data_IF_735457707595
#
_entry.id   IF_735457707595
#
_cell.length_a   1.000
_cell.length_b   1.000
_cell.length_c   1.000
_cell.angle_alpha   90.00
_cell.angle_beta   90.00
_cell.angle_gamma   90.00
#
_symmetry.space_group_name_H-M   'P 1'
#
loop_
_entity.id
_entity.type
_entity.pdbx_description
1 polymer ?
#
# COMPACT_ATOMS: atom_id res chain seq x y z
N UNK A 1 -0.10 6.27 18.06
CA UNK A 1 -0.31 6.19 19.32
C UNK A 1 0.72 5.58 20.51
N UNK A 2 0.70 6.81 21.11
CA UNK A 2 2.11 5.96 22.54
C UNK A 2 1.62 5.21 23.28
N UNK A 3 2.37 4.20 23.90
CA UNK A 3 1.72 2.94 24.78
C UNK A 3 0.50 2.09 24.35
N UNK A 4 0.60 1.33 23.30
CA UNK A 4 0.13 0.41 23.05
C UNK A 4 -0.42 -1.01 24.10
N UNK A 5 0.83 -0.95 24.39
CA UNK A 5 0.83 -2.42 25.70
C UNK A 5 0.61 -1.72 27.01
N UNK A 6 0.10 -0.33 27.07
CA UNK A 6 -0.09 0.25 28.68
C UNK A 6 -1.79 -0.09 29.01
N UNK A 7 -2.50 0.09 27.56
CA UNK A 7 -3.70 0.44 27.38
C UNK A 7 -4.62 -0.37 26.22
N UNK A 8 -5.63 -1.02 27.01
CA UNK A 8 -6.28 -2.39 26.12
C UNK A 8 -7.43 -1.41 25.20
N UNK A 9 -7.69 -0.22 24.96
CA UNK A 9 -7.94 0.20 23.42
C UNK A 9 -7.24 0.80 22.87
N UNK A 10 -5.88 1.23 22.73
CA UNK A 10 -4.75 1.32 22.21
C UNK A 10 -4.34 0.19 21.65
N UNK A 11 -4.38 -0.79 22.03
CA UNK A 11 -3.94 -2.31 21.99
C UNK A 11 -5.29 -2.74 20.51
N UNK A 12 -5.73 -3.00 21.00
CA UNK A 12 -7.15 -3.37 20.40
C UNK A 12 -7.22 -2.73 18.97
N UNK A 13 -7.10 -0.74 19.04
CA UNK A 13 -7.31 -0.17 18.02
C UNK A 13 -5.79 -0.82 16.81
N UNK A 14 -4.46 -0.81 17.50
CA UNK A 14 -3.40 -0.86 16.53
C UNK A 14 -3.35 -2.50 16.10
N UNK A 15 -4.04 -3.59 16.54
CA UNK A 15 -3.98 -4.68 16.52
C UNK A 15 -4.77 -5.12 15.26
N UNK A 16 -6.27 -4.17 15.21
CA UNK A 16 -7.10 -4.52 14.14
C UNK A 16 -6.81 -3.85 13.03
N UNK A 17 -6.07 -2.36 13.56
CA UNK A 17 -5.08 -1.85 12.16
C UNK A 17 -4.57 -2.62 11.26
N UNK A 18 -3.42 -3.24 11.99
CA UNK A 18 -2.46 -3.82 11.44
C UNK A 18 -2.83 -5.64 10.74
N UNK A 19 -4.29 -5.68 11.44
CA UNK A 19 -4.87 -7.42 10.94
C UNK A 19 -5.33 -6.36 9.15
N UNK A 20 -6.00 -5.53 9.42
CA UNK A 20 -6.63 -4.56 8.28
C UNK A 20 -5.97 -4.71 7.26
N UNK A 21 -4.81 -4.24 7.22
CA UNK A 21 -3.58 -3.47 6.46
C UNK A 21 -3.16 -4.88 5.71
N UNK A 22 -2.90 -5.88 6.39
CA UNK A 22 -2.23 -7.41 6.18
C UNK A 22 -3.52 -8.64 5.62
N UNK A 23 -4.42 -8.51 6.07
CA UNK A 23 -5.86 -9.64 5.77
C UNK A 23 -6.42 -8.89 4.56
N UNK A 24 -6.96 -8.95 3.49
CA UNK A 24 -7.69 -8.67 2.98
C UNK A 24 -8.81 -9.31 2.71
N UNK A 25 -9.30 -10.26 3.64
CA UNK A 25 -10.60 -10.88 3.86
C UNK A 25 -11.27 -10.12 4.71
N UNK A 26 -11.09 -9.16 5.25
CA UNK A 26 -12.04 -8.23 5.76
C UNK A 26 -12.07 -6.79 5.17
N UNK A 27 -13.53 -6.56 5.02
CA UNK A 27 -14.10 -5.55 4.35
C UNK A 27 -14.04 -4.22 5.67
N UNK A 28 -13.96 -4.37 6.74
CA UNK A 28 -14.15 -4.02 8.35
C UNK A 28 -14.26 -4.77 9.18
N UNK A 29 -13.40 -4.35 10.15
CA UNK A 29 -13.35 -4.94 11.57
C UNK A 29 -13.70 -4.08 12.41
N UNK A 30 -14.32 -4.43 13.68
CA UNK A 30 -14.45 -3.41 14.98
C UNK A 30 -13.78 -3.97 16.12
N UNK A 31 -12.99 -2.79 16.92
CA UNK A 31 -11.67 -3.39 17.76
C UNK A 31 -12.92 -3.04 18.92
N UNK A 32 -12.70 -3.82 19.62
CA UNK A 32 -12.97 -3.67 21.00
C UNK A 32 -12.40 -3.61 22.55
N UNK A 33 -11.91 -2.21 23.32
CA UNK A 33 -10.78 -2.11 24.22
C UNK A 33 -11.92 -2.22 24.95
N UNK A 34 -11.56 -3.36 26.50
CA UNK A 34 -12.16 -3.49 27.60
C UNK A 34 -10.84 -2.66 28.61
N UNK A 35 -11.10 -2.09 29.67
CA UNK A 35 -10.52 -1.69 31.15
C UNK A 35 -11.47 -1.92 31.56
N UNK A 36 -11.28 -2.62 32.62
CA UNK A 36 -12.02 -3.51 34.03
C UNK A 36 -11.46 -2.83 35.27
N UNK A 37 -11.99 -2.07 36.39
CA UNK A 37 -11.21 -1.50 37.84
C UNK A 37 -12.16 -2.21 39.03
N UNK A 38 -12.17 -2.11 39.71
CA UNK A 38 -12.74 -2.39 41.13
C UNK A 38 -13.14 -1.24 41.81
N UNK A 39 -14.54 -0.73 42.13
CA UNK A 39 -14.97 0.90 42.25
C UNK A 39 -15.43 0.55 43.71
N UNK A 40 -14.72 0.10 44.97
CA UNK A 40 -15.32 -0.75 46.18
C UNK A 40 -15.42 -2.53 46.32
N UNK A 41 -17.13 -2.88 46.00
CA UNK A 41 -16.67 -3.93 46.00
C UNK A 41 -16.95 -4.16 44.43
N UNK A 42 -17.46 -3.56 43.52
CA UNK A 42 -18.67 -3.53 42.79
C UNK A 42 -17.22 -3.50 41.15
N UNK A 43 -17.20 -4.21 40.29
CA UNK A 43 -15.99 -4.34 39.11
C UNK A 43 -16.83 -3.54 37.96
N UNK A 44 -16.08 -2.85 37.70
CA UNK A 44 -16.90 -1.25 36.21
C UNK A 44 -16.17 -1.62 35.39
N UNK A 45 -16.55 -2.12 34.23
CA UNK A 45 -16.16 -2.14 33.26
C UNK A 45 -16.11 -0.53 32.02
N UNK A 46 -15.03 -0.65 31.55
CA UNK A 46 -15.19 0.77 30.44
C UNK A 46 -15.14 0.14 29.00
N UNK A 47 -16.12 -0.16 28.10
CA UNK A 47 -15.56 -0.90 27.17
C UNK A 47 -15.57 0.29 25.86
N UNK A 48 -14.54 0.86 25.03
CA UNK A 48 -14.45 1.72 23.92
C UNK A 48 -14.58 0.90 21.94
N UNK A 49 -15.35 1.16 21.42
CA UNK A 49 -15.47 0.19 20.49
C UNK A 49 -15.30 0.86 19.39
N UNK A 50 -14.35 1.05 18.39
CA UNK A 50 -13.80 1.60 17.07
C UNK A 50 -14.28 0.35 15.89
N UNK A 51 -14.09 0.91 14.72
CA UNK A 51 -14.58 0.59 13.38
C UNK A 51 -13.09 0.86 12.32
N UNK A 52 -12.62 0.31 11.69
CA UNK A 52 -11.81 0.10 10.82
C UNK A 52 -12.12 -0.63 9.60
N UNK A 53 -12.22 0.63 8.68
CA UNK A 53 -13.12 -0.20 7.44
C UNK A 53 -12.09 0.58 6.49
N UNK A 54 -12.12 -0.35 4.70
CA UNK A 54 -12.00 0.09 3.73
C UNK A 54 -12.71 1.41 3.30
N UNK A 55 -13.82 1.65 3.48
CA UNK A 55 -14.98 3.03 2.97
C UNK A 55 -14.26 4.26 3.99
N UNK A 56 -13.35 3.94 5.00
CA UNK A 56 -12.66 5.14 5.63
C UNK A 56 -11.14 4.68 5.34
N UNK A 57 -10.69 4.20 4.71
CA UNK A 57 -9.41 4.45 4.00
C UNK A 57 -8.60 3.57 5.21
N UNK A 58 -8.96 2.49 6.27
CA UNK A 58 -8.45 1.62 7.11
C UNK A 58 -8.39 2.73 9.01
N UNK A 59 -8.81 4.17 8.24
CA UNK A 59 -8.77 5.01 9.56
C UNK A 59 -9.48 4.84 10.58
N UNK A 60 -9.30 4.30 12.09
CA UNK A 60 -10.19 3.77 13.14
C UNK A 60 -11.05 5.46 13.13
N UNK A 61 -12.33 5.08 13.41
CA UNK A 61 -13.13 5.47 13.67
C UNK A 61 -14.42 5.21 15.25
N UNK A 62 -14.44 6.00 16.29
CA UNK A 62 -14.92 6.15 17.39
C UNK A 62 -16.19 5.54 17.24
N UNK A 63 -16.81 4.23 17.31
CA UNK A 63 -18.32 3.63 17.67
C UNK A 63 -19.18 4.42 18.77
N UNK A 64 -18.38 4.05 19.61
CA UNK A 64 -19.07 4.44 21.68
C UNK A 64 -18.07 3.90 22.75
N UNK A 65 -18.91 4.58 23.50
CA UNK A 65 -18.41 4.08 24.69
C UNK A 65 -18.94 2.96 25.43
N UNK A 66 -19.37 1.98 26.10
CA UNK A 66 -20.23 0.94 26.79
C UNK A 66 -19.77 0.66 27.79
N UNK A 67 -20.59 0.05 28.96
CA UNK A 67 -20.52 -0.28 30.23
C UNK A 67 -20.27 -2.37 30.60
N UNK A 68 -20.99 -2.69 29.35
CA UNK A 68 -21.46 -3.96 29.15
C UNK A 68 -21.06 -4.40 27.76
N UNK A 69 -21.01 -6.10 27.17
CA UNK A 69 -21.07 -6.03 25.72
C UNK A 69 -22.63 -6.60 25.49
N UNK A 70 -23.43 -6.18 25.63
CA UNK A 70 -24.89 -6.09 25.27
C UNK A 70 -25.13 -5.90 23.97
N UNK A 71 -24.14 -4.76 23.52
CA UNK A 71 -23.98 -4.35 22.27
C UNK A 71 -24.04 -5.27 21.21
N UNK A 72 -23.10 -6.21 21.28
CA UNK A 72 -22.90 -7.18 20.14
C UNK A 72 -24.32 -8.41 20.26
N UNK A 73 -24.86 -8.16 20.99
CA UNK A 73 -26.31 -9.12 21.35
C UNK A 73 -27.06 -9.35 19.87
N UNK A 74 -27.40 -9.84 19.56
CA UNK A 74 -28.37 -10.21 18.42
C UNK A 74 -29.38 -9.23 18.29
N UNK A 75 -30.67 -9.27 19.44
CA UNK A 75 -31.28 -7.85 19.47
C UNK A 75 -30.79 -6.53 19.11
N UNK A 76 -29.59 -6.57 19.79
CA UNK A 76 -29.04 -5.14 19.34
C UNK A 76 -28.25 -4.95 18.14
N UNK A 77 -27.96 -5.66 17.08
CA UNK A 77 -27.39 -5.81 15.94
C UNK A 77 -28.11 -4.51 15.30
N UNK A 78 -29.31 -4.31 14.99
CA UNK A 78 -29.77 -3.61 13.98
C UNK A 78 -29.61 -2.18 14.48
N UNK A 79 -29.03 -1.90 16.09
CA UNK A 79 -29.13 -0.85 16.65
C UNK A 79 -27.12 -0.58 16.46
N UNK A 80 -26.36 -1.78 16.36
CA UNK A 80 -25.14 -1.24 16.21
C UNK A 80 -24.94 -1.21 14.75
N UNK A 81 -25.72 -1.64 13.50
CA UNK A 81 -25.21 -1.82 11.94
C UNK A 81 -26.30 -0.26 11.75
N UNK A 82 -27.20 0.58 12.26
CA UNK A 82 -27.51 1.80 12.09
C UNK A 82 -26.23 3.02 12.57
N UNK A 83 -25.33 2.68 13.85
CA UNK A 83 -24.27 3.42 14.05
C UNK A 83 -22.89 2.94 13.55
N UNK A 84 -22.99 2.02 12.76
CA UNK A 84 -21.87 1.76 11.84
C UNK A 84 -22.39 2.78 10.60
N UNK A 85 -23.58 2.86 10.10
CA UNK A 85 -23.35 3.55 8.76
C UNK A 85 -23.68 5.22 8.95
N UNK A 86 -23.72 5.31 9.82
CA UNK A 86 -23.66 6.90 10.39
C UNK A 86 -22.12 6.98 10.42
N UNK A 87 -21.22 6.67 11.21
CA UNK A 87 -19.81 6.91 11.49
C UNK A 87 -19.10 6.81 9.73
N UNK A 88 -19.69 5.95 8.80
CA UNK A 88 -18.95 6.22 7.40
C UNK A 88 -19.18 7.21 7.19
N UNK A 89 -17.88 7.43 6.35
CA UNK A 89 -17.23 8.92 5.75
C UNK A 89 -18.37 9.35 4.80
N UNK A 90 -18.75 10.18 4.59
CA UNK A 90 -19.85 10.64 3.46
C UNK A 90 -18.89 10.95 1.83
N UNK A 91 -19.55 10.88 0.91
CA UNK A 91 -18.88 10.63 -0.21
C UNK A 91 -17.76 11.56 -0.60
N UNK A 92 -18.28 13.23 0.20
CA UNK A 92 -17.23 14.40 -0.08
C UNK A 92 -15.98 14.24 0.64
N UNK A 93 -16.39 13.36 2.01
CA UNK A 93 -15.08 13.50 3.30
C UNK A 93 -14.26 12.08 2.63
N UNK A 94 -14.93 11.11 1.91
CA UNK A 94 -13.83 10.22 1.18
C UNK A 94 -12.74 10.93 0.21
N UNK A 95 -13.62 11.85 -0.98
CA UNK A 95 -12.98 12.50 -2.22
C UNK A 95 -11.81 13.34 -1.40
N UNK A 96 -12.12 14.05 0.04
CA UNK A 96 -10.78 14.96 0.45
C UNK A 96 -10.40 14.04 1.21
N UNK A 97 -10.16 12.89 1.81
CA UNK A 97 -9.32 11.66 2.29
C UNK A 97 -8.63 11.20 1.17
N UNK A 98 -9.16 10.89 0.10
CA UNK A 98 -8.74 10.53 -0.98
C UNK A 98 -7.68 11.43 -1.80
N UNK A 99 -7.67 12.48 -1.87
CA UNK A 99 -7.13 13.79 -1.82
C UNK A 99 -5.61 13.75 -1.12
N UNK A 100 -6.12 13.81 0.17
CA UNK A 100 -4.81 13.75 1.20
C UNK A 100 -4.17 12.74 1.19
N UNK A 101 -4.40 11.70 0.77
CA UNK A 101 -3.66 10.21 0.64
C UNK A 101 -2.86 10.43 -0.57
N UNK A 102 -3.37 10.61 -1.62
CA UNK A 102 -2.61 11.00 -2.97
C UNK A 102 -1.26 11.92 -2.97
N UNK A 103 -1.62 12.96 -2.08
CA UNK A 103 -0.70 14.24 -1.75
C UNK A 103 0.04 13.26 -0.76
N UNK A 104 -0.10 12.19 -0.02
CA UNK A 104 1.22 12.17 0.70
C UNK A 104 1.67 11.00 0.44
N UNK A 105 1.12 10.08 -0.86
CA UNK A 105 2.09 9.26 -1.55
C UNK A 105 3.17 10.29 -2.26
N UNK A 106 2.78 11.04 -3.10
CA UNK A 106 3.29 11.90 -4.14
C UNK A 106 4.76 12.55 -3.29
N UNK A 107 4.06 13.50 -2.10
CA UNK A 107 5.39 13.60 -0.94
C UNK A 107 6.18 12.52 -0.99
N UNK A 108 5.68 11.72 -0.65
CA UNK A 108 6.95 10.32 0.10
C UNK A 108 7.77 9.60 -1.24
N UNK A 109 6.93 9.57 -1.97
CA UNK A 109 7.59 9.70 -3.64
C UNK A 109 8.53 10.11 -4.12
N UNK A 110 8.56 11.77 -3.85
CA UNK A 110 9.87 12.87 -3.72
C UNK A 110 10.55 12.78 -3.07
N UNK A 111 10.34 12.61 -1.43
CA UNK A 111 11.01 12.02 -0.63
C UNK A 111 12.08 10.75 -0.95
N UNK A 112 11.54 10.24 -1.23
CA UNK A 112 12.89 8.91 -1.35
C UNK A 112 13.44 8.52 -2.38
N UNK A 113 12.94 9.90 -3.97
CA UNK A 113 13.75 10.21 -5.15
C UNK A 113 14.66 11.01 -4.54
N UNK A 114 14.79 11.94 -3.85
CA UNK A 114 15.44 12.70 -3.05
C UNK A 114 16.26 11.55 -2.52
N UNK A 115 16.12 10.86 -1.49
CA UNK A 115 17.18 10.03 -0.73
C UNK A 115 17.86 8.85 -1.80
N UNK A 116 17.49 8.19 -2.94
CA UNK A 116 18.06 7.83 -3.83
C UNK A 116 19.02 8.47 -4.81
N UNK A 117 18.51 9.23 -4.91
CA UNK A 117 19.64 10.43 -5.96
C UNK A 117 20.93 11.05 -4.44
N UNK A 118 20.44 11.51 -3.92
CA UNK A 118 21.55 12.68 -2.42
C UNK A 118 22.63 11.49 -1.84
N UNK A 119 21.94 10.62 -1.32
CA UNK A 119 22.50 9.54 -0.31
C UNK A 119 22.84 8.68 -0.49
N UNK A 120 21.84 7.43 -1.49
CA UNK A 120 23.02 7.01 -2.42
C UNK A 120 22.83 6.88 -3.79
N UNK A 121 23.31 7.46 -4.36
CA UNK A 121 23.54 8.12 -5.71
C UNK A 121 23.25 6.59 -6.65
N UNK A 122 21.96 6.31 -6.77
CA UNK A 122 21.09 5.49 -7.64
C UNK A 122 20.51 6.07 -8.90
N UNK A 123 20.74 5.45 -10.18
CA UNK A 123 21.17 6.03 -11.18
C UNK A 123 19.52 6.30 -11.55
N UNK A 124 19.14 7.81 -12.18
CA UNK A 124 17.78 7.87 -12.45
C UNK A 124 16.24 6.86 -12.69
N UNK A 125 17.09 6.53 -14.35
CA UNK A 125 16.64 5.05 -14.84
C UNK A 125 16.35 3.98 -13.83
N UNK A 126 16.75 3.78 -12.94
CA UNK A 126 16.93 2.11 -11.40
C UNK A 126 15.94 2.61 -10.72
N UNK A 127 15.94 3.65 -10.88
CA UNK A 127 15.01 3.93 -9.77
C UNK A 127 13.57 3.41 -9.51
N UNK A 128 12.93 3.56 -10.79
CA UNK A 128 11.46 3.40 -11.01
C UNK A 128 11.06 1.66 -10.89
N UNK A 129 11.90 0.79 -11.64
CA UNK A 129 12.23 -0.12 -11.57
C UNK A 129 12.62 -0.48 -10.17
N UNK A 130 13.31 -0.32 -9.39
CA UNK A 130 13.78 -0.73 -7.88
C UNK A 130 12.17 -0.37 -7.24
N UNK A 131 11.54 0.85 -7.46
CA UNK A 131 10.07 0.80 -6.53
C UNK A 131 9.21 -0.30 -6.71
N UNK A 132 9.53 -0.29 -7.94
CA UNK A 132 8.31 -1.66 -8.40
C UNK A 132 8.30 -2.98 -8.09
N UNK A 133 9.86 -3.55 -8.32
CA UNK A 133 10.28 -4.49 -7.28
C UNK A 133 10.11 -4.32 -5.83
N UNK A 134 10.50 -3.63 -5.22
CA UNK A 134 10.18 -3.28 -3.93
C UNK A 134 8.59 -3.75 -3.53
N UNK A 135 7.92 -2.98 -4.09
CA UNK A 135 6.12 -3.44 -4.09
C UNK A 135 5.99 -4.60 -4.13
N UNK A 136 6.20 -5.23 -5.47
CA UNK A 136 6.28 -6.52 -5.93
C UNK A 136 6.40 -7.58 -4.74
N UNK A 137 7.41 -7.73 -4.09
CA UNK A 137 8.34 -8.58 -3.30
C UNK A 137 7.59 -8.12 -1.88
N UNK A 138 6.89 -6.95 -1.41
CA UNK A 138 6.65 -6.99 -0.37
C UNK A 138 4.88 -7.16 -0.57
N UNK A 139 4.63 -7.33 -1.85
CA UNK A 139 2.57 -8.05 -1.73
C UNK A 139 2.67 -9.08 -1.27
N UNK A 140 3.12 -9.92 -1.68
CA UNK A 140 2.95 -11.62 -1.93
C UNK A 140 2.06 -11.73 -2.97
N UNK A 141 1.39 -13.13 -2.48
CA UNK A 141 0.17 -13.47 -3.37
C UNK A 141 -0.59 -14.30 -2.15
N UNK A 142 -1.47 -14.23 -2.57
CA UNK A 142 -2.90 -15.35 -1.82
C UNK A 142 -3.33 -15.94 -2.59
N UNK A 143 -4.03 -17.04 -3.00
CA UNK A 143 -4.68 -18.01 -3.53
C UNK A 143 -6.17 -17.00 -3.62
N UNK A 144 -7.58 -18.10 -3.86
CA UNK A 144 -8.58 -17.62 -3.80
C UNK A 144 -9.30 -17.49 -2.48
N UNK A 145 -8.79 -18.69 -1.34
CA UNK A 145 -9.28 -18.91 -0.27
C UNK A 145 -8.41 -18.00 0.99
N UNK A 146 -8.14 -17.11 0.43
CA UNK A 146 -6.88 -16.47 1.05
C UNK A 146 -5.76 -16.68 1.60
N UNK A 147 -5.17 -18.24 1.69
CA UNK A 147 -4.22 -18.89 2.14
C UNK A 147 -2.85 -18.32 1.17
N UNK A 148 -1.44 -18.34 2.26
CA UNK A 148 -0.76 -17.47 1.34
C UNK A 148 0.52 -18.37 0.70
N UNK A 149 0.34 -18.31 -0.83
CA UNK A 149 1.19 -18.70 -1.52
C UNK A 149 2.48 -18.05 -1.57
N UNK A 150 2.70 -16.86 -1.46
CA UNK A 150 4.46 -16.68 -1.41
C UNK A 150 3.85 -15.34 -0.20
N UNK A 151 4.73 -15.39 0.79
CA UNK A 151 4.64 -14.43 1.67
C UNK A 151 5.58 -12.91 1.24
N UNK A 152 4.78 -11.88 1.81
CA UNK A 152 5.37 -10.50 1.11
C UNK A 152 6.80 -10.68 1.76
N UNK A 153 7.90 -9.70 1.22
CA UNK A 153 9.32 -9.46 1.94
C UNK A 153 9.08 -8.45 2.82
N UNK A 154 9.83 -8.44 4.22
CA UNK A 154 9.85 -7.65 4.99
C UNK A 154 11.10 -6.99 5.16
N UNK A 155 11.41 -5.79 5.90
CA UNK A 155 12.83 -5.33 5.78
C UNK A 155 13.62 -6.00 6.96
N UNK A 156 13.13 -6.78 7.76
CA UNK A 156 13.84 -8.09 8.40
C UNK A 156 14.25 -8.97 7.70
N UNK A 157 13.80 -9.25 6.61
CA UNK A 157 14.54 -10.28 5.64
C UNK A 157 15.85 -10.17 5.45
N UNK A 158 15.97 -8.63 5.01
CA UNK A 158 17.35 -8.32 4.55
C UNK A 158 18.49 -8.29 5.11
N UNK A 159 19.41 -8.82 5.04
CA UNK A 159 20.65 -9.05 5.73
C UNK A 159 21.86 -7.69 6.02
N UNK A 160 21.92 -7.23 4.62
CA UNK A 160 23.04 -6.50 4.15
C UNK A 160 24.13 -7.32 4.15
N UNK A 161 23.96 -8.64 3.40
CA UNK A 161 25.00 -9.43 3.23
C UNK A 161 25.62 -9.14 2.01
N UNK A 162 26.85 -9.65 1.77
CA UNK A 162 27.85 -9.14 0.34
C UNK A 162 28.17 -10.66 -0.23
N UNK A 163 27.07 -11.62 0.13
CA UNK A 163 27.31 -12.61 -0.27
C UNK A 163 26.55 -12.89 -1.89
N UNK A 164 27.13 -13.40 -3.05
CA UNK A 164 26.63 -13.57 -4.14
C UNK A 164 25.09 -14.01 -4.60
N UNK A 165 24.79 -14.50 -3.44
CA UNK A 165 23.61 -14.99 -3.72
C UNK A 165 22.39 -14.68 -2.16
N UNK A 166 23.29 -14.20 -1.21
CA UNK A 166 22.44 -14.13 -0.02
C UNK A 166 22.24 -12.26 -0.03
N UNK A 167 22.78 -11.44 -0.38
CA UNK A 167 22.61 -9.99 -0.96
C UNK A 167 21.41 -9.50 -1.04
N UNK A 168 20.92 -8.27 -0.38
CA UNK A 168 19.65 -8.05 -0.46
C UNK A 168 19.00 -7.71 -1.92
N UNK A 169 19.77 -7.43 -2.84
CA UNK A 169 18.67 -7.36 -4.04
C UNK A 169 18.65 -8.67 -4.84
N UNK A 170 19.25 -10.09 -4.46
CA UNK A 170 19.20 -11.39 -4.72
C UNK A 170 17.98 -11.50 -4.12
N UNK A 171 17.71 -11.05 -2.61
CA UNK A 171 16.73 -11.70 -1.70
C UNK A 171 15.01 -11.21 -2.62
N UNK A 172 15.49 -9.47 -2.90
CA UNK A 172 14.40 -9.00 -3.07
C UNK A 172 13.94 -9.48 -4.66
N UNK A 173 15.20 -9.89 -5.71
CA UNK A 173 15.05 -10.59 -7.18
C UNK A 173 14.19 -11.91 -7.21
N UNK A 174 14.54 -12.50 -6.01
CA UNK A 174 14.07 -13.78 -5.37
C UNK A 174 12.50 -13.87 -5.30
N UNK A 175 12.11 -12.90 -4.68
CA UNK A 175 10.67 -12.79 -3.79
C UNK A 175 9.79 -12.38 -4.95
N UNK A 176 10.43 -11.40 -5.88
CA UNK A 176 9.52 -10.67 -7.32
C UNK A 176 9.43 -12.33 -8.46
N UNK A 177 10.27 -13.13 -8.50
CA UNK A 177 10.36 -13.84 -9.13
C UNK A 177 9.16 -14.74 -9.00
N UNK A 178 8.84 -15.40 -7.37
CA UNK A 178 8.04 -16.12 -6.93
C UNK A 178 6.97 -15.08 -7.16
N UNK A 179 6.70 -13.97 -6.99
CA UNK A 179 5.04 -13.72 -7.12
C UNK A 179 5.15 -13.36 -8.70
N UNK A 180 5.99 -13.02 -9.54
CA UNK A 180 5.45 -13.38 -11.05
C UNK A 180 5.03 -14.95 -11.59
N UNK A 181 5.93 -15.85 -10.53
CA UNK A 181 5.57 -17.44 -10.87
C UNK A 181 4.26 -17.25 -10.61
N UNK A 182 3.65 -17.07 -9.19
CA UNK A 182 2.61 -17.11 -8.79
C UNK A 182 1.29 -16.40 -9.74
N UNK A 183 1.29 -15.58 -10.36
CA UNK A 183 0.61 -14.78 -11.05
C UNK A 183 0.11 -15.12 -12.48
N UNK A 184 0.80 -16.39 -12.41
CA UNK A 184 0.37 -16.58 -14.12
C UNK A 184 0.31 -15.77 -15.15
N UNK A 185 1.46 -15.05 -15.35
CA UNK A 185 1.41 -14.46 -16.57
C UNK A 185 2.29 -14.81 -17.75
N UNK A 186 2.12 -14.50 -19.06
CA UNK A 186 2.49 -14.87 -20.32
C UNK A 186 3.98 -14.94 -19.90
N UNK A 187 4.65 -16.12 -20.23
CA UNK A 187 6.29 -16.70 -20.09
C UNK A 187 6.96 -15.77 -20.62
N UNK A 188 7.46 -15.16 -21.43
CA UNK A 188 7.67 -14.20 -22.29
C UNK A 188 7.33 -13.03 -21.64
N UNK A 189 6.76 -12.30 -21.01
CA UNK A 189 6.41 -11.21 -20.49
C UNK A 189 7.06 -11.20 -19.09
N UNK A 190 7.35 -12.52 -18.08
CA UNK A 190 7.94 -12.81 -17.02
C UNK A 190 9.41 -12.59 -17.14
N UNK A 191 9.61 -13.50 -18.36
CA UNK A 191 11.22 -13.48 -18.51
C UNK A 191 11.56 -11.89 -18.78
N UNK A 192 10.79 -10.73 -19.65
CA UNK A 192 11.35 -9.45 -19.80
C UNK A 192 11.20 -8.51 -18.55
N UNK A 193 10.26 -9.34 -17.72
CA UNK A 193 10.05 -8.93 -16.41
C UNK A 193 11.69 -8.87 -15.91
N UNK A 194 12.05 -10.23 -15.69
CA UNK A 194 12.82 -10.36 -14.42
C UNK A 194 14.62 -10.14 -14.78
N UNK A 195 14.63 -10.48 -16.31
CA UNK A 195 15.63 -9.82 -16.96
C UNK A 195 16.06 -8.39 -16.45
N UNK A 196 15.12 -7.87 -17.02
CA UNK A 196 15.18 -6.28 -16.52
C UNK A 196 15.68 -5.72 -15.04
N UNK A 197 14.97 -6.56 -14.23
CA UNK A 197 14.75 -6.62 -12.61
C UNK A 197 16.15 -7.40 -12.43
N UNK A 198 16.46 -7.95 -12.55
CA UNK A 198 18.17 -8.84 -13.16
C UNK A 198 19.54 -7.92 -12.84
N UNK A 199 19.02 -6.59 -13.73
CA UNK A 199 19.87 -5.69 -14.44
C UNK A 199 20.40 -4.84 -12.94
N UNK A 200 18.97 -4.42 -12.61
CA UNK A 200 18.97 -3.36 -11.70
C UNK A 200 19.76 -3.60 -10.27
N UNK A 201 18.67 -5.12 -9.57
CA UNK A 201 18.71 -5.05 -8.49
C UNK A 201 20.00 -5.89 -8.49
N UNK A 202 20.73 -7.04 -9.02
CA UNK A 202 21.91 -7.21 -9.03
C UNK A 202 23.39 -6.24 -9.55
N UNK A 203 22.60 -4.80 -9.58
CA UNK A 203 24.44 -4.11 -9.26
C UNK A 203 24.61 -4.40 -8.28
N UNK A 204 26.44 -4.51 -8.57
CA UNK A 204 27.23 -4.62 -6.98
C UNK A 204 27.03 -3.30 -6.50
N UNK A 205 26.82 -2.25 -7.16
CA UNK A 205 26.99 -0.69 -6.09
C UNK A 205 25.80 -0.67 -5.15
N UNK A 206 24.82 -1.39 -5.21
CA UNK A 206 23.85 -1.76 -4.48
C UNK A 206 23.77 -2.49 -3.37
N UNK A 207 24.97 -3.76 -3.53
CA UNK A 207 25.68 -4.26 -2.64
C UNK A 207 26.05 -3.80 -1.43
N UNK A 208 26.89 -2.98 -1.26
CA UNK A 208 27.83 -2.75 0.15
C UNK A 208 27.31 -1.93 0.93
N UNK A 209 27.50 -2.23 2.03
CA UNK A 209 26.56 -1.70 3.11
C UNK A 209 27.05 -0.52 3.58
N UNK A 210 26.93 0.19 3.51
CA UNK A 210 27.16 1.75 3.87
C UNK A 210 26.38 2.63 5.23
N UNK A 211 27.28 3.37 6.42
CA UNK A 211 27.16 4.07 6.87
C UNK A 211 25.50 4.62 6.73
N UNK A 212 24.58 4.15 7.15
CA UNK A 212 23.12 5.00 7.25
C UNK A 212 23.06 6.64 7.79
N UNK A 213 22.72 7.44 7.08
CA UNK A 213 22.83 9.06 7.68
C UNK A 213 22.20 9.01 8.75
N UNK A 214 22.48 10.19 9.26
CA UNK A 214 21.34 10.43 11.00
C UNK A 214 21.32 9.43 12.07
N UNK A 215 22.06 8.09 11.49
CA UNK A 215 22.01 6.67 12.21
C UNK A 215 23.13 5.82 12.47
N UNK A 216 23.51 5.13 13.57
CA UNK A 216 25.18 4.34 13.86
C UNK A 216 24.27 2.82 12.73
N UNK A 217 23.56 2.63 11.82
CA UNK A 217 23.17 1.63 10.89
C UNK A 217 24.36 1.52 9.62
N UNK A 218 24.70 0.33 9.41
CA UNK A 218 25.88 -0.10 8.74
C UNK A 218 24.35 -1.35 7.74
N UNK A 219 24.13 -0.88 6.71
CA UNK A 219 23.13 -1.18 5.37
C UNK A 219 23.05 -1.70 4.47
N UNK A 220 22.44 -2.20 3.20
CA UNK A 220 22.62 -2.36 1.98
C UNK A 220 22.27 -0.70 1.40
N UNK A 221 22.25 -0.37 0.41
CA UNK A 221 21.77 0.90 -0.15
C UNK A 221 19.94 0.09 -0.27
N UNK A 222 19.77 -0.94 -0.50
CA UNK A 222 18.73 -1.94 -0.95
C UNK A 222 17.96 -1.87 -0.02
N UNK A 223 18.10 -2.25 1.23
CA UNK A 223 17.35 -2.42 2.40
C UNK A 223 17.28 -0.85 2.98
N UNK A 224 18.01 0.11 2.86
CA UNK A 224 17.62 1.48 3.23
C UNK A 224 15.99 1.94 2.54
N UNK A 225 16.41 1.59 0.84
CA UNK A 225 15.15 1.84 0.39
C UNK A 225 14.32 1.66 0.47
N UNK A 226 14.08 0.42 0.85
CA UNK A 226 12.88 -1.29 0.62
C UNK A 226 12.35 -0.41 2.30
N UNK A 227 12.77 -0.46 3.46
CA UNK A 227 12.27 0.19 4.54
C UNK A 227 11.69 1.55 4.17
N UNK A 228 12.18 2.58 3.20
CA UNK A 228 11.24 3.49 2.78
C UNK A 228 10.00 2.71 1.97
N UNK A 229 10.20 2.41 1.18
CA UNK A 229 9.22 1.38 0.65
C UNK A 229 8.14 1.07 1.57
N UNK A 230 8.29 -0.23 2.50
CA UNK A 230 7.33 -0.36 3.26
C UNK A 230 6.81 0.39 4.33
N UNK A 231 7.56 0.98 4.76
CA UNK A 231 7.49 2.47 5.93
C UNK A 231 6.06 3.36 5.05
N UNK A 232 6.29 3.60 4.09
CA UNK A 232 6.08 4.84 3.61
C UNK A 232 4.70 4.80 2.32
N UNK A 233 5.21 3.96 1.38
CA UNK A 233 4.73 3.99 0.19
C UNK A 233 3.76 2.48 0.35
N UNK A 234 4.05 1.28 1.09
CA UNK A 234 3.29 0.01 0.61
C UNK A 234 2.00 0.34 1.50
N UNK A 235 1.84 1.02 3.05
CA UNK A 235 0.85 1.07 3.84
C UNK A 235 -0.65 2.31 3.15
N UNK A 236 -0.26 3.12 2.25
CA UNK A 236 -0.89 3.63 1.03
C UNK A 236 -1.13 2.92 -0.25
N UNK A 237 -0.61 2.10 -0.46
CA UNK A 237 -0.90 1.55 -1.71
C UNK A 237 -2.00 0.14 -1.35
N UNK A 238 -1.83 -0.27 -0.11
CA UNK A 238 -2.80 -1.24 0.32
C UNK A 238 -3.62 -1.11 0.38
N UNK A 239 -3.76 0.61 1.25
CA UNK A 239 -5.34 1.06 1.65
C UNK A 239 -6.27 1.50 0.20
N UNK A 240 -5.51 1.82 -0.53
CA UNK A 240 -6.10 3.00 -1.62
C UNK A 240 -6.48 1.52 -2.67
N UNK A 241 -7.82 1.09 -2.59
CA UNK A 241 -8.24 0.29 -3.34
C UNK A 241 -8.76 1.45 -4.75
N UNK A 242 -8.56 2.47 -4.75
CA UNK A 242 -9.60 3.18 -5.51
C UNK A 242 -8.86 4.17 -6.11
N UNK A 243 -7.34 4.31 -5.67
CA UNK A 243 -6.62 5.57 -6.22
C UNK A 243 -5.69 4.65 -7.17
N UNK A 244 -5.37 5.59 -8.52
CA UNK A 244 -4.73 5.38 -9.23
C UNK A 244 -3.41 5.67 -8.67
N UNK A 245 -2.69 4.60 -8.22
CA UNK A 245 -1.39 4.48 -7.53
C UNK A 245 -0.17 4.39 -9.34
N UNK A 246 -0.41 3.76 -9.94
CA UNK A 246 0.35 3.16 -10.60
C UNK A 246 0.56 4.78 -11.58
N UNK A 247 -0.51 5.59 -12.12
CA UNK A 247 -0.54 6.79 -12.61
C UNK A 247 0.44 7.56 -11.94
N UNK A 248 -0.13 7.94 -10.85
CA UNK A 248 0.83 9.01 -10.03
C UNK A 248 1.86 8.36 -9.20
N UNK A 249 2.37 7.49 -9.13
CA UNK A 249 3.84 6.68 -8.89
C UNK A 249 4.54 7.11 -10.62
N UNK A 250 3.87 6.77 -11.74
CA UNK A 250 4.89 7.02 -12.95
C UNK A 250 4.71 8.84 -13.27
N UNK A 251 3.75 9.58 -12.69
CA UNK A 251 3.66 10.89 -12.81
C UNK A 251 5.03 11.27 -12.08
N UNK A 252 5.34 11.01 -10.97
CA UNK A 252 6.26 11.43 -9.93
C UNK A 252 7.48 11.14 -10.27
N UNK A 253 7.47 9.73 -11.05
CA UNK A 253 8.85 9.02 -11.58
C UNK A 253 9.26 9.97 -13.21
N UNK A 254 8.51 10.15 -13.62
CA UNK A 254 8.50 11.12 -15.13
C UNK A 254 9.12 12.66 -14.67
N UNK A 255 8.52 13.12 -13.60
CA UNK A 255 8.72 14.51 -13.22
C UNK A 255 10.90 14.91 -12.68
N UNK A 256 11.03 13.24 -12.84
CA UNK A 256 12.62 13.23 -12.17
C UNK A 256 13.35 12.89 -13.52
N UNK A 257 12.68 11.83 -14.46
CA UNK A 257 13.87 11.86 -15.64
C UNK A 257 13.71 12.75 -16.42
N UNK A 258 15.38 13.28 -16.57
CA UNK A 258 15.26 14.69 -17.07
C UNK A 258 15.19 14.36 -18.77
N UNK A 259 13.88 14.60 -18.95
CA UNK A 259 13.67 13.87 -20.61
C UNK A 259 14.37 15.11 -20.88
N UNK A 260 14.90 15.53 -22.33
CA UNK A 260 15.45 16.38 -22.91
C UNK A 260 13.94 17.22 -23.21
N UNK A 261 14.44 19.03 -22.71
CA UNK A 261 13.31 19.79 -23.17
C UNK A 261 12.20 19.37 -24.45
N UNK A 262 13.40 18.74 -25.53
CA UNK A 262 12.30 18.47 -26.70
C UNK A 262 11.48 17.02 -26.80
N UNK A 263 11.76 16.49 -25.80
CA UNK A 263 11.09 15.34 -25.75
C UNK A 263 10.07 15.02 -24.65
N UNK A 264 10.52 15.93 -23.82
CA UNK A 264 9.06 16.20 -22.38
C UNK A 264 7.95 16.16 -23.07
N UNK A 265 7.65 16.95 -24.59
CA UNK A 265 6.21 17.04 -25.15
C UNK A 265 5.64 15.64 -26.03
N UNK A 266 6.03 14.56 -25.37
CA UNK A 266 5.42 13.53 -26.06
C UNK A 266 5.22 12.51 -24.87
N UNK A 267 4.82 12.65 -23.71
CA UNK A 267 4.55 11.91 -22.96
C UNK A 267 3.56 12.80 -21.86
N UNK A 268 2.56 12.94 -22.01
CA UNK A 268 1.70 13.53 -21.45
C UNK A 268 0.37 12.61 -21.29
N UNK A 269 0.25 12.34 -20.02
CA UNK A 269 -0.63 11.52 -19.22
C UNK A 269 -1.75 12.47 -19.12
N UNK A 270 -3.27 11.74 -19.85
CA UNK A 270 -4.03 11.93 -19.72
C UNK A 270 -4.61 12.28 -17.70
N UNK A 271 -4.96 13.48 -17.74
CA UNK A 271 -5.25 13.37 -16.16
C UNK A 271 -6.26 12.69 -15.56
N UNK A 272 -6.63 12.17 -14.49
CA UNK A 272 -7.91 11.24 -14.08
C UNK A 272 -9.12 11.55 -14.62
N UNK A 273 -9.50 12.69 -14.05
CA UNK A 273 -10.78 13.18 -14.02
C UNK A 273 -11.20 13.17 -15.51
N UNK A 274 -10.30 13.26 -16.56
CA UNK A 274 -10.61 13.31 -17.73
C UNK A 274 -10.81 11.87 -18.18
N UNK A 275 -9.63 10.46 -17.38
CA UNK A 275 -10.05 9.46 -18.42
C UNK A 275 -11.36 8.69 -17.63
N UNK A 276 -11.78 9.02 -16.60
CA UNK A 276 -13.08 8.64 -15.45
C UNK A 276 -14.24 9.48 -16.59
N UNK A 277 -13.70 10.76 -17.21
CA UNK A 277 -15.31 11.60 -16.99
C UNK A 277 -15.82 10.88 -18.93
N UNK A 278 -14.81 10.33 -19.42
CA UNK A 278 -14.79 9.70 -20.77
C UNK A 278 -15.49 8.21 -20.50
N UNK A 279 -14.71 7.50 -20.06
CA UNK A 279 -15.24 6.17 -19.13
C UNK A 279 -16.75 6.08 -18.92
N UNK A 280 -17.21 6.92 -17.62
CA UNK A 280 -18.31 7.23 -17.59
C UNK A 280 -19.09 7.70 -19.17
N UNK A 281 -18.94 8.77 -19.26
CA UNK A 281 -19.95 9.18 -20.63
C UNK A 281 -19.46 8.13 -21.48
N UNK A 282 -18.85 7.17 -21.56
CA UNK A 282 -18.80 5.83 -22.42
C UNK A 282 -19.83 4.79 -22.23
N UNK A 283 -20.60 5.27 -20.85
CA UNK A 283 -21.38 3.96 -20.33
C UNK A 283 -20.62 3.07 -20.04
N UNK A 284 -19.48 2.78 -19.45
CA UNK A 284 -18.91 1.71 -19.46
C UNK A 284 -19.74 1.20 -18.36
N UNK A 285 -19.51 -0.38 -18.60
CA UNK A 285 -20.34 -1.29 -17.17
C UNK A 285 -19.44 -2.68 -17.18
N UNK A 286 -19.90 -3.83 -16.66
CA UNK A 286 -19.48 -4.92 -16.02
C UNK A 286 -19.50 -6.33 -17.73
N UNK A 287 -20.30 -5.38 -18.62
CA UNK A 287 -20.25 -6.60 -19.86
C UNK A 287 -19.77 -5.82 -20.98
N UNK A 288 -18.82 -4.41 -20.53
CA UNK A 288 -18.35 -3.69 -21.99
C UNK A 288 -17.02 -4.42 -22.14
N UNK A 289 -16.47 -4.35 -23.47
CA UNK A 289 -15.25 -4.66 -24.21
C UNK A 289 -14.54 -3.31 -24.21
N UNK A 290 -13.34 -3.01 -23.53
CA UNK A 290 -12.88 -2.04 -23.25
C UNK A 290 -11.51 -2.21 -24.24
N UNK A 291 -11.13 -1.04 -25.14
CA UNK A 291 -10.03 -1.02 -26.14
C UNK A 291 -8.72 0.39 -26.44
N UNK A 292 -7.88 0.33 -25.78
CA UNK A 292 -7.01 1.15 -26.37
C UNK A 292 -5.94 1.23 -26.85
N UNK A 293 -5.56 1.65 -28.26
CA UNK A 293 -4.61 1.21 -28.59
C UNK A 293 -3.57 2.61 -28.99
N UNK A 294 -4.00 2.98 -27.75
CA UNK A 294 -2.82 4.43 -27.67
C UNK A 294 -2.41 3.98 -25.71
N UNK A 295 -2.59 3.04 -25.39
CA UNK A 295 -2.50 2.70 -23.75
C UNK A 295 -1.54 3.69 -22.83
N UNK A 296 -0.40 4.07 -23.13
CA UNK A 296 0.44 4.71 -22.40
C UNK A 296 0.30 4.04 -21.00
N UNK A 297 0.14 5.16 -19.98
CA UNK A 297 0.39 4.25 -18.77
C UNK A 297 -0.88 3.67 -18.18
N UNK A 298 -1.84 3.34 -19.21
CA UNK A 298 -2.83 2.30 -19.10
C UNK A 298 -4.98 3.22 -18.20
N UNK A 299 -4.25 4.30 -18.28
CA UNK A 299 -4.95 5.33 -17.61
C UNK A 299 -6.51 5.62 -17.70
N UNK A 300 -7.10 5.11 -18.92
CA UNK A 300 -8.44 4.67 -19.62
C UNK A 300 -8.56 3.35 -18.97
N UNK A 301 -8.13 2.40 -19.46
CA UNK A 301 -8.29 0.80 -18.93
C UNK A 301 -8.44 0.65 -17.58
N UNK A 302 -8.00 1.64 -16.56
CA UNK A 302 -7.90 1.53 -15.29
C UNK A 302 -9.02 2.25 -14.67
N UNK A 303 -9.56 3.12 -15.68
CA UNK A 303 -10.94 4.31 -15.43
C UNK A 303 -12.09 3.35 -15.51
N UNK A 304 -12.08 2.75 -16.91
CA UNK A 304 -13.24 1.71 -17.26
C UNK A 304 -13.25 0.63 -16.68
N UNK A 305 -11.93 -0.43 -16.11
CA UNK A 305 -12.21 -1.30 -14.89
C UNK A 305 -12.66 -1.23 -14.15
N UNK A 306 -12.04 0.38 -13.05
CA UNK A 306 -13.28 0.85 -11.84
C UNK A 306 -14.33 0.52 -12.35
N UNK A 307 -14.94 0.79 -13.38
CA UNK A 307 -16.65 1.24 -13.41
C UNK A 307 -17.06 -0.25 -13.71
N UNK A 308 -16.53 -1.29 -14.79
CA UNK A 308 -16.99 -2.78 -14.71
C UNK A 308 -16.68 -3.17 -13.67
N UNK A 309 -16.32 -3.34 -12.47
CA UNK A 309 -16.30 -3.78 -11.17
C UNK A 309 -17.15 -2.87 -10.12
N UNK A 310 -17.86 -2.01 -10.28
CA UNK A 310 -19.14 -1.70 -9.66
C UNK A 310 -20.27 -2.41 -9.66
#
# INVERSE_FOLDING_TARGET
>A
MKNISKYAVNGAVHYATAIFKYADSYSRIIAVGVNGYKNGDDTVYEISVWLISKKNFGVPKKIGDYTDLSFLTTSNRSALALKLKDILLTDAERERMAFEFENTIETNLKTLNQTMHDDLHIAVGDRVELIAAMIMAGLGVKDEDGNVIVSGLVTSDLKSDKGKKTHDGYAIYNRVAEFLDAKNLPADKRESIKNTLERVLLHSMLEEPRTVKDTNRVESRLKTVYREVEQNIMPTFLSAEHLDFTGKLFNVLNEWVDIPDGERNDVVLTPRYVTEFMAKLAEVNMNSYVWDYAAGSGGFLISAMKLMLK
#
